data_IF_148696679087
#
_entry.id   IF_148696679087
#
_cell.length_a   1.000
_cell.length_b   1.000
_cell.length_c   1.000
_cell.angle_alpha   90.00
_cell.angle_beta   90.00
_cell.angle_gamma   90.00
#
_symmetry.space_group_name_H-M   'P 1'
#
loop_
_entity.id
_entity.type
_entity.pdbx_description
1 polymer ?
#
# COMPACT_ATOMS: atom_id res chain seq x y z
N UNK A 1 -43.72 54.06 18.88
CA UNK A 1 -42.60 53.96 18.41
C UNK A 1 -41.72 52.61 18.48
N UNK A 2 -42.13 51.59 17.55
CA UNK A 2 -42.16 50.33 17.29
C UNK A 2 -40.34 50.14 17.27
N UNK A 3 -39.51 49.22 18.08
CA UNK A 3 -38.22 49.41 18.26
C UNK A 3 -38.24 48.18 17.72
N UNK A 4 -37.79 48.08 16.20
CA UNK A 4 -37.39 46.93 15.47
C UNK A 4 -35.56 45.91 15.98
N UNK A 5 -36.23 45.03 16.80
CA UNK A 5 -35.05 44.74 17.34
C UNK A 5 -34.28 43.60 15.74
N UNK A 6 -33.04 44.06 15.36
CA UNK A 6 -32.99 43.34 14.60
C UNK A 6 -32.01 42.15 14.86
N UNK A 7 -31.98 41.09 15.01
CA UNK A 7 -31.57 39.52 15.68
C UNK A 7 -30.44 39.63 14.46
N UNK A 8 -29.29 40.36 14.50
CA UNK A 8 -27.83 39.62 13.88
C UNK A 8 -27.87 38.39 13.80
N UNK A 9 -28.28 37.26 13.55
CA UNK A 9 -27.62 36.00 13.49
C UNK A 9 -26.30 36.05 13.04
N UNK A 10 -25.35 35.78 13.75
CA UNK A 10 -24.01 35.31 13.51
C UNK A 10 -24.03 33.94 13.57
N UNK A 11 -23.97 33.45 12.38
CA UNK A 11 -23.62 32.41 11.77
C UNK A 11 -22.24 31.84 12.16
N UNK A 12 -21.52 31.12 13.37
CA UNK A 12 -20.26 30.76 13.46
C UNK A 12 -20.00 30.12 12.41
N UNK A 13 -19.18 30.19 11.09
CA UNK A 13 -18.73 29.76 10.33
C UNK A 13 -17.56 28.90 11.48
N UNK A 14 -17.78 28.01 11.75
CA UNK A 14 -16.67 26.71 12.34
C UNK A 14 -15.49 26.24 10.87
N UNK A 15 -14.37 26.73 11.11
CA UNK A 15 -13.91 25.80 10.06
C UNK A 15 -13.62 24.52 10.65
N UNK A 16 -14.59 23.45 9.33
CA UNK A 16 -14.29 22.08 9.57
C UNK A 16 -12.95 21.63 8.71
N UNK A 17 -11.63 21.42 9.33
CA UNK A 17 -10.89 20.85 9.05
C UNK A 17 -11.20 19.75 8.52
N UNK A 18 -10.81 19.41 7.19
CA UNK A 18 -10.39 18.15 6.51
C UNK A 18 -9.57 17.22 7.31
N UNK A 19 -9.86 16.19 8.00
CA UNK A 19 -9.00 15.05 8.04
C UNK A 19 -8.77 14.33 7.33
N UNK A 20 -7.12 13.77 7.32
CA UNK A 20 -6.74 13.32 6.07
C UNK A 20 -7.49 11.57 5.75
N UNK A 21 -7.93 11.62 4.34
CA UNK A 21 -8.76 10.29 4.56
C UNK A 21 -7.73 9.11 4.70
N UNK A 22 -8.68 8.00 5.80
CA UNK A 22 -7.71 7.07 6.13
C UNK A 22 -7.37 6.34 4.30
N UNK A 23 -5.64 5.60 4.72
CA UNK A 23 -5.04 5.20 3.83
C UNK A 23 -5.96 4.04 2.95
N UNK A 24 -6.30 4.15 1.40
CA UNK A 24 -6.74 3.35 0.84
C UNK A 24 -6.14 2.02 0.45
N UNK A 25 -5.23 1.80 0.65
CA UNK A 25 -4.10 0.93 0.54
C UNK A 25 -3.99 0.01 2.04
N UNK A 26 -3.69 -1.39 1.92
CA UNK A 26 -3.23 -1.86 3.15
C UNK A 26 -2.35 -2.97 2.40
N UNK A 27 -1.28 -3.71 3.09
CA UNK A 27 -0.48 -4.26 2.91
C UNK A 27 -0.83 -5.51 3.39
N UNK A 28 -0.92 -6.87 2.52
CA UNK A 28 -1.22 -7.58 3.49
C UNK A 28 0.13 -9.17 3.06
N UNK A 29 0.02 -9.91 3.99
CA UNK A 29 1.01 -10.90 3.81
C UNK A 29 0.64 -12.69 4.03
N UNK A 30 1.30 -13.18 3.45
CA UNK A 30 1.34 -14.97 3.75
C UNK A 30 0.93 -14.67 5.33
N UNK A 31 0.14 -16.11 5.95
CA UNK A 31 0.45 -15.83 7.44
C UNK A 31 1.77 -16.50 7.99
N UNK A 32 2.53 -17.09 7.61
CA UNK A 32 3.85 -17.63 7.38
C UNK A 32 4.76 -16.33 7.45
N UNK A 33 4.38 -15.10 7.21
CA UNK A 33 5.34 -13.90 7.16
C UNK A 33 5.50 -13.59 8.53
N UNK A 34 6.35 -13.82 9.74
CA UNK A 34 6.62 -13.91 11.25
C UNK A 34 6.82 -12.34 11.41
N UNK A 35 6.01 -11.22 11.11
CA UNK A 35 6.11 -9.90 11.10
C UNK A 35 4.65 -9.03 11.00
N UNK A 36 4.26 -8.36 12.33
CA UNK A 36 2.84 -7.92 12.36
C UNK A 36 2.77 -6.43 11.73
N UNK A 37 4.01 -5.59 11.87
CA UNK A 37 4.12 -4.81 11.14
C UNK A 37 5.77 -4.24 10.57
N UNK A 38 5.24 -3.30 9.47
CA UNK A 38 6.63 -3.16 8.70
C UNK A 38 6.81 -1.52 8.61
N UNK A 39 7.83 -1.29 8.31
CA UNK A 39 8.74 0.33 8.19
C UNK A 39 8.51 0.14 6.88
N UNK A 40 7.87 1.72 6.30
CA UNK A 40 8.02 2.47 5.11
C UNK A 40 9.38 1.96 4.19
N UNK A 41 10.21 2.41 5.06
CA UNK A 41 12.02 1.76 4.80
C UNK A 41 12.22 -0.09 4.24
N UNK A 42 11.98 -0.73 4.95
CA UNK A 42 11.85 -1.90 4.58
C UNK A 42 11.02 -2.17 3.66
N UNK A 43 9.65 -2.11 3.47
CA UNK A 43 8.96 -1.91 2.45
C UNK A 43 9.52 -1.65 1.39
N UNK A 44 9.99 -0.07 1.13
CA UNK A 44 10.16 0.08 -0.24
C UNK A 44 11.46 -0.81 -0.62
N UNK A 45 12.27 -0.75 0.61
CA UNK A 45 13.46 -2.02 -0.08
C UNK A 45 13.22 -3.37 -0.91
N UNK A 46 12.26 -3.59 -0.23
CA UNK A 46 11.47 -4.85 -0.76
C UNK A 46 11.08 -4.95 -1.98
N UNK A 47 10.01 -3.77 -2.05
CA UNK A 47 9.45 -4.20 -3.27
C UNK A 47 10.06 -2.84 -4.81
N UNK A 48 11.52 -2.58 -3.95
CA UNK A 48 12.35 -1.93 -5.23
C UNK A 48 13.47 -2.88 -5.36
N UNK A 49 13.36 -4.20 -4.65
CA UNK A 49 14.29 -5.14 -5.02
C UNK A 49 15.61 -4.82 -4.20
N UNK A 50 15.64 -3.99 -3.68
CA UNK A 50 16.62 -3.63 -2.63
C UNK A 50 17.13 -4.75 -1.85
N UNK A 51 16.23 -5.66 -1.22
CA UNK A 51 16.56 -6.58 -0.12
C UNK A 51 15.44 -7.56 -0.84
N UNK A 52 15.30 -8.94 -0.18
CA UNK A 52 14.49 -9.64 -0.08
C UNK A 52 14.00 -10.44 1.63
N UNK A 53 14.33 -9.37 1.91
CA UNK A 53 13.78 -9.62 3.96
C UNK A 53 13.50 -8.21 4.43
N UNK A 54 12.49 -9.03 5.57
CA UNK A 54 12.36 -7.64 6.15
C UNK A 54 13.14 -7.33 7.33
N UNK A 55 13.24 -6.21 8.52
CA UNK A 55 13.99 -6.22 9.52
C UNK A 55 13.95 -7.69 10.47
N UNK A 56 15.09 -7.97 10.45
CA UNK A 56 15.00 -9.29 11.32
C UNK A 56 15.36 -10.15 10.99
N UNK A 57 15.85 -10.26 9.43
CA UNK A 57 15.65 -11.51 8.32
C UNK A 57 14.38 -12.65 7.90
N UNK A 58 13.37 -11.91 7.91
CA UNK A 58 12.56 -12.08 7.67
C UNK A 58 12.39 -12.23 6.04
N UNK A 59 12.31 -13.16 5.52
CA UNK A 59 12.18 -13.66 4.21
C UNK A 59 10.64 -13.50 3.75
N UNK A 60 10.83 -12.29 2.56
CA UNK A 60 9.25 -11.96 1.43
C UNK A 60 9.84 -11.94 -0.26
N UNK A 61 8.65 -12.35 -0.09
CA UNK A 61 8.48 -12.54 -2.03
C UNK A 61 7.49 -11.38 -2.28
N UNK A 62 7.98 -10.40 -3.20
CA UNK A 62 6.57 -9.25 -3.49
C UNK A 62 6.12 -9.87 -4.71
N UNK A 63 4.70 -9.26 -4.44
CA UNK A 63 3.80 -9.59 -5.98
C UNK A 63 3.38 -8.23 -5.95
N UNK A 64 2.91 -8.02 -7.56
CA UNK A 64 2.92 -6.44 -7.74
C UNK A 64 0.87 -7.42 -8.01
N UNK A 65 0.22 -5.82 -8.19
CA UNK A 65 -0.88 -5.64 -8.98
C UNK A 65 -0.84 -4.44 -10.13
N UNK A 66 -1.47 -5.34 -11.46
CA UNK A 66 -1.54 -4.56 -12.51
C UNK A 66 -1.67 -3.11 -12.45
N UNK A 67 -0.91 -2.05 -13.42
CA UNK A 67 -1.12 -0.91 -13.40
C UNK A 67 -2.88 -0.22 -13.14
N UNK A 68 -2.88 0.65 -12.14
CA UNK A 68 -4.68 1.17 -12.02
C UNK A 68 -4.23 2.31 -10.58
N UNK A 69 -5.38 2.56 -10.39
CA UNK A 69 -5.40 3.79 -9.08
C UNK A 69 -4.72 3.29 -7.87
N UNK A 70 -5.02 1.77 -7.33
CA UNK A 70 -4.75 0.96 -6.53
C UNK A 70 -3.12 1.18 -6.31
N UNK A 71 -2.46 0.17 -7.37
CA UNK A 71 -1.02 0.34 -7.66
C UNK A 71 -0.25 1.89 -7.59
N UNK A 72 -0.71 2.43 -8.28
CA UNK A 72 -0.33 4.06 -8.03
C UNK A 72 -0.47 4.96 -6.38
N UNK A 73 -1.30 4.41 -5.93
CA UNK A 73 -1.86 5.06 -4.24
C UNK A 73 -0.70 3.86 -3.68
N UNK A 74 -0.60 2.79 -3.84
CA UNK A 74 0.61 2.35 -3.80
C UNK A 74 1.60 2.86 -3.30
N UNK A 75 2.37 3.02 -4.66
CA UNK A 75 3.56 3.37 -5.53
C UNK A 75 4.16 4.72 -4.73
N UNK A 76 2.82 5.93 -4.48
CA UNK A 76 2.56 7.41 -3.98
C UNK A 76 2.93 6.95 -2.84
N UNK A 77 2.43 6.48 -2.13
CA UNK A 77 2.13 6.25 -0.44
C UNK A 77 3.78 5.61 0.13
N UNK A 78 4.04 4.68 -0.43
CA UNK A 78 4.96 3.76 0.04
C UNK A 78 6.94 3.54 -0.69
N UNK A 79 6.73 3.95 -2.20
CA UNK A 79 7.57 3.59 -2.90
C UNK A 79 8.16 5.13 -3.50
N UNK A 80 7.53 6.26 -3.79
CA UNK A 80 7.64 7.25 -4.54
C UNK A 80 8.56 7.04 -5.54
N UNK A 81 7.58 6.24 -6.63
CA UNK A 81 8.09 6.20 -7.88
C UNK A 81 6.98 5.97 -8.63
N UNK A 82 6.71 6.59 -10.05
CA UNK A 82 6.03 6.26 -11.14
C UNK A 82 5.73 4.44 -11.52
N UNK A 83 4.63 4.29 -12.27
CA UNK A 83 4.75 2.58 -12.34
C UNK A 83 5.74 2.45 -13.53
N UNK A 84 5.98 3.38 -14.38
CA UNK A 84 6.63 2.95 -15.37
C UNK A 84 7.97 3.14 -15.10
N UNK A 85 8.56 4.00 -13.77
CA UNK A 85 10.17 4.18 -13.37
C UNK A 85 10.33 2.62 -12.21
N UNK A 86 9.13 2.61 -11.48
CA UNK A 86 9.05 1.55 -10.77
C UNK A 86 9.58 -0.05 -11.66
N UNK A 87 8.91 -0.86 -12.52
CA UNK A 87 9.01 -0.80 -13.52
C UNK A 87 10.06 -1.27 -14.11
N UNK A 88 10.67 -0.28 -14.81
CA UNK A 88 11.81 -0.33 -15.48
C UNK A 88 13.37 -0.43 -14.35
N UNK A 89 12.82 -0.22 -12.83
CA UNK A 89 14.01 -0.01 -12.11
C UNK A 89 13.95 -2.45 -11.92
N UNK A 90 13.09 -2.58 -12.06
CA UNK A 90 12.91 -4.32 -11.81
C UNK A 90 13.41 -5.04 -13.30
N UNK A 91 12.91 -4.38 -14.02
CA UNK A 91 13.83 -4.69 -15.58
C UNK A 91 15.62 -5.09 -15.73
N UNK A 92 15.51 -3.65 -14.92
CA UNK A 92 17.68 -3.42 -14.55
C UNK A 92 17.95 -4.50 -14.32
N UNK A 93 16.74 -4.77 -12.78
CA UNK A 93 17.76 -5.82 -11.95
C UNK A 93 18.01 -7.50 -12.96
N UNK A 94 16.31 -7.52 -13.86
CA UNK A 94 16.42 -8.62 -14.09
C UNK A 94 17.55 -8.90 -15.27
N UNK A 95 17.84 -7.65 -16.17
CA UNK A 95 18.28 -7.63 -17.14
C UNK A 95 20.05 -7.26 -16.38
N UNK A 96 20.49 -7.30 -15.29
CA UNK A 96 21.87 -7.66 -14.72
C UNK A 96 22.24 -8.91 -14.13
N UNK A 97 21.24 -9.80 -14.05
CA UNK A 97 21.13 -10.92 -13.61
C UNK A 97 20.77 -11.15 -11.50
N UNK A 98 20.41 -10.12 -11.59
CA UNK A 98 20.35 -9.69 -10.18
C UNK A 98 19.13 -10.67 -9.24
N UNK A 99 18.84 -11.09 -10.24
CA UNK A 99 16.87 -11.00 -9.44
C UNK A 99 15.84 -11.64 -10.48
N UNK A 100 14.66 -12.02 -10.30
CA UNK A 100 13.61 -12.22 -10.90
C UNK A 100 12.72 -11.37 -10.95
N UNK A 101 11.43 -10.82 -11.74
CA UNK A 101 10.77 -9.94 -11.88
C UNK A 101 9.38 -10.28 -10.95
N UNK A 102 8.99 -9.69 -10.07
CA UNK A 102 7.97 -10.10 -9.56
C UNK A 102 6.90 -10.37 -10.15
N UNK A 103 5.80 -11.35 -9.75
CA UNK A 103 4.90 -11.86 -10.50
C UNK A 103 3.74 -10.69 -10.34
N UNK A 104 3.11 -10.20 -11.51
CA UNK A 104 2.26 -9.39 -11.57
C UNK A 104 0.89 -10.00 -11.77
N UNK A 105 -0.03 -9.57 -11.09
CA UNK A 105 -1.34 -10.47 -11.09
C UNK A 105 -2.48 -8.89 -11.80
N UNK A 106 -3.18 -9.70 -12.13
CA UNK A 106 -4.46 -8.62 -12.92
C UNK A 106 -5.58 -7.83 -12.28
N UNK A 107 -6.12 -8.34 -10.89
CA UNK A 107 -6.55 -8.36 -9.81
C UNK A 107 -6.49 -8.25 -8.42
N UNK A 108 -6.63 -7.52 -7.39
CA UNK A 108 -7.15 -7.40 -6.20
C UNK A 108 -7.22 -8.30 -5.29
N UNK A 109 -8.48 -9.81 -6.04
CA UNK A 109 -9.06 -10.67 -5.62
C UNK A 109 -8.00 -11.93 -5.54
N UNK A 110 -7.41 -11.82 -7.35
CA UNK A 110 -6.37 -12.11 -7.49
C UNK A 110 -4.83 -12.08 -6.98
N UNK A 111 -4.62 -11.12 -5.77
CA UNK A 111 -3.39 -10.91 -5.16
C UNK A 111 -3.45 -11.45 -3.78
N UNK A 112 -5.23 -11.26 -3.10
CA UNK A 112 -5.58 -12.01 -2.08
C UNK A 112 -5.12 -13.36 -2.00
N UNK A 113 -5.58 -13.99 -2.95
CA UNK A 113 -5.58 -15.80 -3.27
C UNK A 113 -4.41 -16.22 -3.19
N UNK A 114 -3.22 -15.58 -4.16
CA UNK A 114 -1.96 -15.37 -4.17
C UNK A 114 -0.84 -15.19 -3.01
N UNK A 115 -1.74 -14.38 -2.52
CA UNK A 115 -0.93 -14.41 -0.95
C UNK A 115 -1.25 -15.20 0.01
N UNK A 116 -2.60 -16.00 0.10
CA UNK A 116 -3.18 -16.71 0.91
C UNK A 116 -2.60 -17.96 0.93
N UNK A 117 -2.21 -18.45 -0.58
CA UNK A 117 -1.84 -19.65 -0.62
C UNK A 117 -0.30 -20.15 -0.84
N UNK A 118 0.68 -18.65 -1.06
CA UNK A 118 1.75 -18.46 -1.51
C UNK A 118 2.90 -18.33 0.32
N UNK A 119 3.33 -19.08 0.45
CA UNK A 119 4.68 -19.13 1.69
C UNK A 119 5.42 -17.55 1.34
N UNK A 120 5.88 -16.81 2.13
CA UNK A 120 6.64 -15.41 2.38
C UNK A 120 6.02 -14.61 1.17
N UNK A 121 4.56 -14.60 0.97
CA UNK A 121 4.22 -13.72 -0.04
C UNK A 121 3.44 -12.23 0.57
N UNK A 122 4.15 -11.24 -0.04
CA UNK A 122 3.77 -10.05 0.63
C UNK A 122 3.15 -9.04 -0.39
N UNK A 123 2.19 -8.52 -0.54
CA UNK A 123 1.43 -7.97 -1.58
C UNK A 123 0.92 -6.57 -0.95
N UNK A 124 -0.04 -6.00 -2.10
CA UNK A 124 -1.42 -4.97 -1.07
C UNK A 124 -2.47 -4.57 -2.12
N UNK A 125 -3.42 -4.25 -1.39
CA UNK A 125 -5.00 -4.02 -2.20
C UNK A 125 -5.53 -2.86 -1.88
N UNK A 126 -6.60 -2.51 -1.80
CA UNK A 126 -7.67 -1.91 -1.79
C UNK A 126 -8.06 -2.01 -0.40
N UNK A 127 -8.17 -1.02 0.58
CA UNK A 127 -8.65 -1.53 1.60
C UNK A 127 -10.43 -2.06 1.73
N UNK A 128 -11.18 -1.79 0.43
CA UNK A 128 -12.53 -2.23 0.38
C UNK A 128 -12.03 -3.98 0.21
N UNK A 129 -11.32 -4.04 -0.46
CA UNK A 129 -11.13 -5.61 -1.32
C UNK A 129 -11.24 -6.90 0.03
N UNK A 130 -11.99 -7.31 -0.07
CA UNK A 130 -12.06 -8.53 0.94
C UNK A 130 -10.73 -9.38 1.15
N UNK A 131 -10.17 -9.68 2.04
CA UNK A 131 -8.75 -9.76 2.36
C UNK A 131 -8.43 -10.75 2.92
N UNK A 132 -9.64 -12.10 3.77
CA UNK A 132 -9.84 -12.60 4.67
C UNK A 132 -8.62 -14.21 4.30
N UNK A 133 -7.89 -14.75 5.28
CA UNK A 133 -7.25 -15.50 4.71
C UNK A 133 -5.48 -14.80 4.62
N UNK A 134 -5.28 -13.65 5.23
CA UNK A 134 -4.12 -12.88 4.72
C UNK A 134 -3.87 -11.96 6.10
N UNK A 135 -2.62 -12.28 6.33
CA UNK A 135 -2.20 -10.62 7.20
C UNK A 135 -2.33 -9.80 7.06
N UNK A 136 -2.93 -8.81 7.64
CA UNK A 136 -2.46 -7.67 7.06
C UNK A 136 -1.19 -6.63 8.10
N UNK A 137 -0.31 -6.18 7.53
CA UNK A 137 0.42 -5.52 8.14
C UNK A 137 0.50 -4.07 8.35
N UNK A 138 1.06 -3.67 9.62
CA UNK A 138 0.96 -1.80 9.69
C UNK A 138 2.34 -1.75 9.28
N UNK A 139 1.53 -0.41 8.43
CA UNK A 139 2.84 0.37 8.15
C UNK A 139 3.60 1.05 8.97
N UNK A 140 4.76 1.27 9.69
CA UNK A 140 4.91 2.43 10.32
C UNK A 140 6.15 3.60 9.86
#
# INVERSE_FOLDING_TARGET
>A
MKARLLFLLFGAFVPTFAQPAPTQVVVIANSSVAAADVSKADLREVFTGATSSLKGGVQVTPVLLKPGAVNDDFLDLYVGKSDSGFRAGWRSILFSGQGVMPKTLDSEAAVVEYVAHTAGAIGYIGRATPHEGVKTLAVR
#
